data_IF_085393029758
#
_entry.id   IF_085393029758
#
_cell.length_a   1.000
_cell.length_b   1.000
_cell.length_c   1.000
_cell.angle_alpha   90.00
_cell.angle_beta   90.00
_cell.angle_gamma   90.00
#
_symmetry.space_group_name_H-M   'P 1'
#
loop_
_entity.id
_entity.type
_entity.pdbx_description
1 polymer ?
#
# COMPACT_ATOMS: atom_id res chain seq x y z
N UNK A 1 -40.50 5.95 -44.27
CA UNK A 1 -39.35 6.28 -43.09
C UNK A 1 -39.33 5.43 -42.50
N UNK A 2 -37.87 5.23 -42.62
CA UNK A 2 -36.83 4.26 -41.30
C UNK A 2 -36.61 5.26 -40.48
N UNK A 3 -37.01 4.43 -39.52
CA UNK A 3 -36.81 5.01 -37.99
C UNK A 3 -35.46 3.90 -37.91
N UNK A 4 -34.21 4.61 -37.04
CA UNK A 4 -33.32 4.72 -36.79
C UNK A 4 -33.40 4.23 -35.11
N UNK A 5 -33.46 3.27 -34.50
CA UNK A 5 -33.46 3.06 -33.22
C UNK A 5 -32.26 3.25 -32.69
N UNK A 6 -31.34 4.59 -32.23
CA UNK A 6 -30.46 4.49 -31.59
C UNK A 6 -30.33 4.00 -30.30
N UNK A 7 -29.91 2.60 -30.29
CA UNK A 7 -29.33 2.09 -28.77
C UNK A 7 -28.28 2.96 -28.03
N UNK A 8 -29.07 3.50 -27.11
CA UNK A 8 -28.13 4.26 -26.19
C UNK A 8 -27.49 3.42 -25.40
N UNK A 9 -26.39 2.54 -25.15
CA UNK A 9 -25.46 2.28 -24.43
C UNK A 9 -24.91 2.86 -23.36
N UNK A 10 -25.87 2.67 -22.03
CA UNK A 10 -25.31 3.63 -20.82
C UNK A 10 -23.92 2.60 -20.55
N UNK A 11 -23.17 3.17 -20.89
CA UNK A 11 -21.64 3.16 -20.74
C UNK A 11 -21.99 3.14 -18.74
N UNK A 12 -22.19 2.10 -18.17
CA UNK A 12 -21.87 2.34 -16.45
C UNK A 12 -19.99 2.10 -16.76
N UNK A 13 -19.34 3.22 -16.41
CA UNK A 13 -18.20 3.47 -15.89
C UNK A 13 -18.46 3.14 -14.43
N UNK A 14 -17.54 1.49 -14.14
CA UNK A 14 -17.18 1.36 -12.86
C UNK A 14 -16.08 1.71 -12.12
N UNK A 15 -16.05 2.96 -11.59
CA UNK A 15 -14.95 3.78 -11.28
C UNK A 15 -14.52 3.77 -9.43
N UNK A 16 -13.31 3.03 -9.24
CA UNK A 16 -12.86 2.44 -8.03
C UNK A 16 -11.72 3.44 -7.29
N UNK A 17 -12.28 4.21 -6.30
CA UNK A 17 -11.64 5.27 -5.94
C UNK A 17 -10.33 4.76 -5.01
N UNK A 18 -8.70 4.63 -6.00
CA UNK A 18 -7.39 4.71 -4.85
C UNK A 18 -7.67 5.31 -3.81
N UNK A 19 -7.00 5.56 -2.57
CA UNK A 19 -6.87 6.62 -1.97
C UNK A 19 -5.96 6.11 -0.61
N UNK A 20 -5.41 7.12 -0.06
CA UNK A 20 -4.69 6.55 1.40
C UNK A 20 -4.76 8.01 2.29
N UNK A 21 -4.16 7.95 3.19
CA UNK A 21 -3.54 8.90 4.35
C UNK A 21 -2.37 9.27 4.69
N UNK A 22 -1.95 10.16 4.97
CA UNK A 22 -0.41 10.50 6.17
C UNK A 22 -0.64 10.58 7.19
N UNK A 23 -0.61 10.89 8.44
CA UNK A 23 -0.42 11.32 9.63
C UNK A 23 1.05 11.86 9.84
N UNK A 24 1.46 13.54 10.27
CA UNK A 24 2.79 13.63 10.82
C UNK A 24 2.38 14.33 11.94
N UNK A 25 3.64 14.98 12.68
CA UNK A 25 3.41 15.58 14.20
C UNK A 25 2.41 15.44 15.24
N UNK A 26 2.29 14.03 15.42
CA UNK A 26 1.74 13.66 16.39
C UNK A 26 -0.30 13.67 16.15
N UNK A 27 -0.66 13.85 14.57
CA UNK A 27 -1.89 14.44 14.29
C UNK A 27 -1.82 15.59 14.27
N UNK A 28 -1.03 16.48 14.35
CA UNK A 28 -1.16 18.11 14.16
C UNK A 28 -1.16 18.63 12.18
N UNK A 29 -0.75 16.79 11.57
CA UNK A 29 -0.92 17.50 10.30
C UNK A 29 -1.21 16.28 9.87
N UNK A 30 -2.19 15.81 8.78
CA UNK A 30 -2.99 14.93 8.01
C UNK A 30 -2.78 15.27 6.38
N UNK A 31 -2.64 14.58 5.57
CA UNK A 31 -2.13 14.46 4.27
C UNK A 31 -3.35 13.48 3.72
N UNK A 32 -4.07 13.45 3.24
CA UNK A 32 -5.34 12.37 2.76
C UNK A 32 -5.45 12.63 0.69
N UNK A 33 -5.51 11.98 0.50
CA UNK A 33 -5.54 11.83 -0.90
C UNK A 33 -6.77 10.68 -1.48
N UNK A 34 -7.29 10.99 -2.87
CA UNK A 34 -8.13 10.24 -3.49
C UNK A 34 -8.09 10.61 -5.18
N UNK A 35 -7.75 9.34 -6.14
CA UNK A 35 -7.63 9.44 -7.05
C UNK A 35 -8.95 9.57 -7.97
N UNK A 36 -9.55 10.43 -8.57
CA UNK A 36 -10.77 10.43 -8.86
C UNK A 36 -11.15 9.55 -10.20
N UNK A 37 -12.11 8.41 -9.98
CA UNK A 37 -11.88 7.04 -10.57
C UNK A 37 -12.52 7.57 -11.72
N UNK A 38 -12.23 7.14 -13.02
CA UNK A 38 -11.98 7.50 -14.80
C UNK A 38 -12.07 8.37 -14.95
N UNK A 39 -10.98 9.41 -14.19
CA UNK A 39 -10.27 10.95 -14.48
C UNK A 39 -8.92 10.72 -14.62
N UNK A 40 -8.22 11.34 -14.88
CA UNK A 40 -6.59 11.54 -14.96
C UNK A 40 -6.35 12.77 -13.47
N UNK A 41 -7.58 12.83 -12.87
CA UNK A 41 -7.04 13.81 -11.69
C UNK A 41 -6.78 13.37 -10.45
N UNK A 42 -6.45 13.55 -9.07
CA UNK A 42 -5.97 13.37 -7.63
C UNK A 42 -6.57 14.34 -7.03
N UNK A 43 -7.71 14.03 -5.71
CA UNK A 43 -7.70 14.80 -4.81
C UNK A 43 -7.26 14.76 -3.39
N UNK A 44 -6.33 15.92 -3.01
CA UNK A 44 -5.88 15.45 -1.84
C UNK A 44 -6.69 16.73 -0.87
N UNK A 45 -6.60 16.09 0.26
CA UNK A 45 -7.33 17.18 1.27
C UNK A 45 -6.27 17.42 2.62
N UNK A 46 -5.74 18.19 3.35
CA UNK A 46 -4.73 18.49 4.08
C UNK A 46 -5.31 18.91 5.15
N UNK A 47 -5.22 18.55 6.35
CA UNK A 47 -5.50 19.63 7.90
C UNK A 47 -4.10 19.37 8.75
N UNK A 48 -4.33 20.56 9.13
CA UNK A 48 -2.88 21.48 9.66
C UNK A 48 -3.55 22.35 10.90
N UNK A 49 -2.71 21.73 11.94
CA UNK A 49 -2.75 22.42 13.15
C UNK A 49 -2.26 24.16 13.44
N UNK A 50 -2.74 24.58 12.68
CA UNK A 50 -2.23 26.22 12.51
C UNK A 50 -3.58 26.72 12.21
N UNK A 51 -3.54 28.25 12.45
CA UNK A 51 -4.61 29.55 11.99
C UNK A 51 -3.45 30.37 10.46
N UNK A 52 -2.50 29.58 9.77
CA UNK A 52 -1.93 30.10 9.18
C UNK A 52 -1.82 28.81 7.68
N UNK A 53 -1.10 29.45 6.63
CA UNK A 53 -0.25 28.56 5.62
C UNK A 53 -0.50 27.61 5.79
N UNK A 54 -0.67 26.34 4.76
CA UNK A 54 -0.14 25.21 4.82
C UNK A 54 -0.07 24.60 3.53
N UNK A 55 1.13 23.47 3.20
CA UNK A 55 1.44 23.43 2.23
C UNK A 55 1.78 22.10 1.86
N UNK A 56 1.79 21.33 0.74
CA UNK A 56 1.74 20.15 -0.06
C UNK A 56 2.90 20.24 -0.78
N UNK A 57 4.36 19.61 -0.78
CA UNK A 57 5.40 19.44 -1.83
C UNK A 57 4.92 17.54 -2.35
N UNK A 58 5.52 18.05 -3.48
CA UNK A 58 5.18 16.15 -4.47
C UNK A 58 6.52 16.05 -5.35
N UNK A 59 7.46 15.19 -5.01
CA UNK A 59 8.82 14.98 -5.60
C UNK A 59 9.23 13.65 -5.79
N UNK A 60 10.31 13.18 -6.86
CA UNK A 60 10.58 11.77 -6.75
C UNK A 60 11.77 11.52 -6.15
N UNK A 61 12.25 12.92 -5.06
CA UNK A 61 13.51 12.47 -4.43
C UNK A 61 13.12 13.03 -3.09
N UNK A 62 13.70 12.63 -1.94
CA UNK A 62 14.11 13.56 -0.69
C UNK A 62 15.27 14.05 -0.75
N UNK A 63 14.90 15.48 -1.07
CA UNK A 63 16.22 16.29 -1.21
C UNK A 63 15.83 17.01 -0.19
N UNK A 64 14.97 17.70 0.57
CA UNK A 64 14.76 18.55 1.24
C UNK A 64 14.01 19.48 0.46
N UNK A 65 13.53 21.03 0.54
CA UNK A 65 13.28 21.66 -0.68
C UNK A 65 13.99 21.94 -1.72
N UNK A 66 14.08 20.66 -2.86
CA UNK A 66 14.89 21.17 -3.84
C UNK A 66 13.60 19.98 -4.75
N UNK A 67 13.27 19.97 -5.69
CA UNK A 67 13.15 19.59 -6.62
C UNK A 67 11.88 18.85 -6.35
N UNK A 68 10.80 20.02 -5.75
CA UNK A 68 9.32 20.08 -5.57
C UNK A 68 8.10 21.05 -6.22
N UNK A 69 7.28 20.23 -6.30
CA UNK A 69 6.19 20.81 -7.27
C UNK A 69 5.24 20.91 -6.17
N UNK A 70 4.68 22.07 -5.88
CA UNK A 70 4.39 23.01 -4.37
C UNK A 70 2.88 23.15 -4.79
N UNK A 71 2.09 23.01 -3.94
CA UNK A 71 0.87 23.89 -3.21
C UNK A 71 0.65 24.16 -2.01
N UNK A 72 0.72 25.54 -2.20
CA UNK A 72 0.57 25.97 -0.59
C UNK A 72 -1.19 27.08 -0.79
N UNK A 73 -1.61 27.22 0.52
CA UNK A 73 -2.74 27.88 0.72
C UNK A 73 -3.31 27.93 2.13
N UNK A 74 -4.62 28.77 1.98
CA UNK A 74 -4.97 29.12 3.64
C UNK A 74 -6.35 29.23 3.52
N UNK A 75 -6.75 29.21 4.93
CA UNK A 75 -8.10 30.22 5.31
C UNK A 75 -8.03 31.66 5.44
N UNK A 76 -8.75 32.76 4.88
CA UNK A 76 -7.94 33.96 5.02
C UNK A 76 -9.65 34.66 4.70
N UNK A 77 -9.85 35.68 5.25
CA UNK A 77 -11.20 36.18 5.28
C UNK A 77 -11.97 35.39 4.83
N UNK A 78 -12.50 34.73 5.62
CA UNK A 78 -13.61 34.19 5.07
C UNK A 78 -14.20 33.31 3.49
N UNK A 79 -12.46 32.75 2.99
CA UNK A 79 -12.52 32.80 1.69
C UNK A 79 -10.94 31.65 1.91
N UNK A 80 -11.23 30.52 0.97
CA UNK A 80 -9.75 30.03 0.88
C UNK A 80 -9.07 30.16 -0.09
N UNK A 81 -7.87 30.19 0.07
CA UNK A 81 -7.01 30.08 -1.70
C UNK A 81 -5.87 29.04 -1.77
N UNK A 82 -5.29 29.08 -2.81
CA UNK A 82 -4.37 27.95 -3.62
C UNK A 82 -3.30 28.83 -3.90
N UNK A 83 -2.13 28.67 -4.14
CA UNK A 83 -1.15 28.79 -5.01
C UNK A 83 -0.04 28.23 -5.26
N UNK A 84 0.10 28.12 -6.36
CA UNK A 84 0.80 26.81 -7.05
C UNK A 84 2.32 27.47 -7.20
N UNK A 85 3.45 27.03 -7.02
CA UNK A 85 5.15 26.83 -6.71
C UNK A 85 5.85 26.02 -6.95
N UNK A 86 6.70 26.13 -7.68
CA UNK A 86 7.94 24.72 -7.55
C UNK A 86 9.61 25.19 -7.29
N UNK A 87 9.73 23.82 -6.71
CA UNK A 87 11.07 24.54 -5.59
C UNK A 87 12.45 23.73 -6.58
N UNK A 88 13.69 24.50 -7.20
CA UNK A 88 14.90 23.82 -7.21
C UNK A 88 16.08 23.97 -6.49
N UNK A 89 16.02 24.41 -5.86
CA UNK A 89 16.78 25.03 -5.03
C UNK A 89 16.40 25.04 -3.57
N UNK A 90 17.35 25.15 -2.42
CA UNK A 90 17.17 25.76 -1.05
C UNK A 90 16.75 27.18 -0.51
N UNK A 91 15.87 27.29 -1.53
CA UNK A 91 15.26 28.95 -1.82
C UNK A 91 14.06 29.03 -1.35
N UNK A 92 13.25 30.37 -1.32
CA UNK A 92 12.19 30.35 -1.52
C UNK A 92 11.11 29.88 -2.99
N UNK A 93 10.43 29.36 -2.45
CA UNK A 93 9.70 28.76 -3.72
C UNK A 93 9.35 29.95 -5.02
N UNK A 94 9.35 29.29 -6.28
CA UNK A 94 9.01 30.23 -6.95
C UNK A 94 7.36 30.52 -7.93
N UNK A 95 7.03 31.35 -7.87
CA UNK A 95 5.44 31.13 -8.01
C UNK A 95 5.62 30.44 -9.68
N UNK A 96 4.24 29.21 -9.74
CA UNK A 96 4.30 29.10 -10.55
C UNK A 96 2.76 29.69 -11.46
N UNK A 97 3.09 30.01 -12.39
CA UNK A 97 1.82 30.73 -12.97
C UNK A 97 0.86 29.94 -14.16
N UNK A 98 1.22 28.42 -14.28
CA UNK A 98 0.23 27.79 -14.97
C UNK A 98 -0.95 26.97 -14.32
N UNK A 99 -0.96 27.35 -13.00
CA UNK A 99 -1.70 26.61 -11.99
C UNK A 99 -2.32 25.18 -12.60
N UNK A 100 -1.91 24.04 -11.76
CA UNK A 100 -2.11 22.99 -12.12
C UNK A 100 -2.86 22.19 -11.42
N UNK A 101 -3.53 23.39 -10.06
CA UNK A 101 -4.24 22.70 -9.46
C UNK A 101 -5.83 23.24 -9.00
N UNK A 102 -7.02 22.93 -8.50
CA UNK A 102 -8.22 23.71 -8.46
C UNK A 102 -8.47 23.51 -7.38
N UNK A 103 -8.80 24.38 -6.57
CA UNK A 103 -9.02 24.18 -4.84
C UNK A 103 -10.56 23.81 -4.91
N UNK A 104 -10.80 23.42 -4.02
CA UNK A 104 -12.29 22.55 -4.27
C UNK A 104 -13.16 22.61 -2.68
N UNK A 105 -12.02 23.08 -1.44
CA UNK A 105 -12.73 23.49 -0.05
C UNK A 105 -11.63 23.72 0.52
N UNK A 106 -12.01 24.66 1.42
CA UNK A 106 -11.04 25.29 2.72
C UNK A 106 -11.77 25.73 3.95
N UNK A 107 -11.74 25.95 5.16
CA UNK A 107 -11.64 26.20 6.39
C UNK A 107 -10.68 26.20 7.70
N UNK A 108 -10.86 27.24 8.25
CA UNK A 108 -10.67 27.17 9.48
C UNK A 108 -11.51 26.99 11.10
N UNK A 109 -11.17 26.48 10.94
CA UNK A 109 -11.84 26.26 12.94
C UNK A 109 -11.06 25.77 14.10
N UNK A 110 -10.94 26.23 15.28
CA UNK A 110 -10.57 25.78 16.62
C UNK A 110 -9.08 25.37 16.17
N UNK A 111 -8.08 26.56 15.71
CA UNK A 111 -7.35 26.31 15.25
C UNK A 111 -6.54 25.16 14.46
N UNK A 112 -7.20 24.97 13.82
CA UNK A 112 -7.29 23.90 12.45
C UNK A 112 -7.15 24.56 10.79
N UNK A 113 -6.11 24.59 9.94
CA UNK A 113 -6.54 25.09 8.80
C UNK A 113 -6.62 23.61 8.40
N UNK A 114 -7.97 23.55 6.99
CA UNK A 114 -7.79 22.43 6.01
C UNK A 114 -7.51 23.28 4.46
N UNK A 115 -6.91 22.34 3.76
CA UNK A 115 -7.70 22.26 2.68
C UNK A 115 -7.83 21.85 1.87
N UNK A 116 -8.75 21.43 0.86
CA UNK A 116 -8.74 20.35 -0.54
C UNK A 116 -9.06 20.87 -1.99
N UNK A 117 -7.84 20.51 -2.64
CA UNK A 117 -7.61 20.81 -4.08
C UNK A 117 -7.53 19.71 -4.75
N UNK A 118 -8.05 19.91 -6.16
CA UNK A 118 -7.60 18.56 -7.18
C UNK A 118 -6.18 18.60 -7.92
N UNK A 119 -5.19 18.07 -9.15
CA UNK A 119 -4.67 18.15 -9.62
C UNK A 119 -4.91 16.92 -10.69
N UNK A 120 -4.35 17.30 -11.89
CA UNK A 120 -4.31 16.35 -12.54
C UNK A 120 -2.92 15.62 -12.24
N UNK A 121 -3.14 13.93 -12.58
CA UNK A 121 -2.08 13.36 -12.46
C UNK A 121 -0.92 13.59 -13.43
N UNK A 122 -0.87 14.01 -14.72
CA UNK A 122 -0.26 14.60 -15.32
C UNK A 122 -0.40 15.87 -15.81
N UNK A 123 0.62 16.77 -15.68
CA UNK A 123 -0.38 18.65 -15.66
C UNK A 123 0.48 19.30 -17.32
N UNK A 124 1.28 18.42 -17.89
CA UNK A 124 2.27 18.44 -18.75
C UNK A 124 3.02 19.93 -18.83
N UNK A 125 3.28 20.39 -17.49
CA UNK A 125 4.45 21.72 -17.23
C UNK A 125 5.71 20.56 -16.74
N UNK A 126 6.60 21.58 -17.24
CA UNK A 126 7.90 21.03 -16.70
C UNK A 126 8.38 20.90 -15.09
N UNK A 127 7.84 21.55 -14.59
CA UNK A 127 8.42 21.98 -13.10
C UNK A 127 7.54 21.02 -12.09
N UNK A 128 6.33 20.45 -12.67
CA UNK A 128 5.52 19.52 -12.26
C UNK A 128 6.04 18.09 -11.93
N UNK A 129 5.60 17.60 -10.67
CA UNK A 129 6.14 15.91 -10.62
C UNK A 129 4.96 15.20 -11.43
N UNK A 130 4.93 14.78 -12.36
CA UNK A 130 4.26 13.38 -12.93
C UNK A 130 4.23 12.51 -11.84
N UNK A 131 2.33 12.35 -11.86
CA UNK A 131 2.16 10.94 -11.04
C UNK A 131 2.11 10.10 -11.89
N UNK A 132 2.89 9.27 -12.02
CA UNK A 132 2.53 7.70 -12.98
C UNK A 132 1.70 6.79 -11.86
N UNK A 133 0.77 6.25 -12.77
CA UNK A 133 0.38 5.28 -11.77
C UNK A 133 0.84 4.01 -11.33
N UNK A 134 1.38 3.44 -10.11
CA UNK A 134 2.75 2.54 -9.68
C UNK A 134 3.27 2.96 -9.20
N UNK A 135 3.90 4.22 -9.60
CA UNK A 135 5.14 4.99 -9.28
C UNK A 135 5.18 5.25 -7.95
N UNK A 136 6.11 5.53 -7.00
CA UNK A 136 6.59 5.70 -5.27
C UNK A 136 6.95 7.16 -5.84
N UNK A 137 6.67 8.62 -4.60
CA UNK A 137 7.25 9.68 -4.89
C UNK A 137 7.10 9.63 -2.83
N UNK A 138 7.41 10.98 -2.91
CA UNK A 138 7.51 11.73 -1.64
C UNK A 138 6.64 12.94 -1.29
N UNK A 139 6.11 13.20 -0.12
CA UNK A 139 5.10 14.12 -0.10
C UNK A 139 5.98 14.65 1.02
N UNK A 140 6.09 16.00 0.56
CA UNK A 140 6.53 16.68 1.69
C UNK A 140 5.52 17.98 2.55
N UNK A 141 5.85 18.13 3.36
CA UNK A 141 4.70 18.99 4.21
C UNK A 141 4.90 19.98 5.21
N UNK A 142 4.50 21.03 5.09
CA UNK A 142 4.90 22.43 5.84
C UNK A 142 3.79 23.12 6.28
N UNK A 143 3.68 24.08 6.84
CA UNK A 143 2.46 25.21 7.59
C UNK A 143 3.62 26.24 8.50
N UNK A 144 2.57 27.68 8.45
CA UNK A 144 2.94 28.60 9.20
C UNK A 144 2.21 29.26 9.68
N UNK A 145 2.51 30.16 10.65
CA UNK A 145 1.37 30.19 11.75
C UNK A 145 0.53 31.67 11.75
N UNK A 146 1.06 32.01 10.17
CA UNK A 146 -0.03 33.46 9.53
C UNK A 146 -0.36 33.17 8.19
N UNK A 147 -1.28 33.44 7.81
CA UNK A 147 -1.28 33.41 6.04
C UNK A 147 -0.19 33.45 5.36
N UNK A 148 0.91 34.57 6.02
CA UNK A 148 1.90 35.70 4.43
C UNK A 148 2.23 34.17 4.62
N UNK A 149 2.98 34.14 3.57
CA UNK A 149 4.02 32.84 3.25
C UNK A 149 5.53 33.63 3.82
N UNK A 150 6.14 32.34 4.09
CA UNK A 150 7.35 33.48 5.26
C UNK A 150 7.96 31.21 5.77
N UNK A 151 9.14 31.86 6.38
CA UNK A 151 9.83 30.55 6.84
C UNK A 151 8.95 29.57 8.04
N UNK A 152 8.68 28.45 8.03
CA UNK A 152 8.38 27.39 8.23
C UNK A 152 8.67 26.56 9.44
N UNK A 153 9.97 27.63 9.60
CA UNK A 153 11.19 26.89 11.35
C UNK A 153 10.76 25.53 11.09
N UNK A 154 10.47 24.76 12.32
CA UNK A 154 10.57 23.01 12.34
C UNK A 154 9.24 22.72 11.63
N UNK A 155 8.21 23.40 11.37
CA UNK A 155 6.68 22.96 11.03
C UNK A 155 6.99 22.20 9.79
N UNK A 156 8.02 21.19 9.12
CA UNK A 156 7.97 20.63 7.49
C UNK A 156 8.70 19.51 8.28
N UNK A 157 8.37 18.57 7.12
CA UNK A 157 8.06 17.29 7.56
C UNK A 157 8.19 16.43 5.97
N UNK A 158 9.04 15.33 5.78
CA UNK A 158 8.65 14.48 4.28
C UNK A 158 7.89 13.31 5.14
N UNK A 159 7.84 12.83 4.15
CA UNK A 159 6.92 10.98 4.13
C UNK A 159 7.98 10.02 3.34
N UNK A 160 8.01 9.24 4.43
CA UNK A 160 8.53 7.78 3.26
C UNK A 160 8.19 7.92 1.30
N UNK A 161 8.48 6.68 1.07
CA UNK A 161 8.05 6.62 -0.46
C UNK A 161 6.53 6.43 -0.47
N UNK A 162 5.27 6.83 -1.05
CA UNK A 162 4.29 6.77 -1.09
C UNK A 162 3.37 6.25 -2.57
N UNK A 163 2.75 5.65 -2.98
CA UNK A 163 2.37 5.86 -4.06
C UNK A 163 0.53 6.51 -3.87
N UNK A 164 0.49 7.41 -4.96
CA UNK A 164 -0.72 7.51 -4.95
C UNK A 164 -1.72 7.33 -6.08
N UNK A 165 -1.21 6.28 -7.05
CA UNK A 165 -2.18 6.00 -7.77
C UNK A 165 -1.52 4.26 -7.65
N UNK A 166 -2.85 3.56 -8.05
CA UNK A 166 -2.51 2.01 -8.17
C UNK A 166 -1.87 1.89 -9.48
N UNK A 167 -0.98 1.14 -9.67
CA UNK A 167 -0.87 0.32 -11.26
C UNK A 167 -1.78 0.08 -11.68
N UNK A 168 -1.88 0.14 -13.39
CA UNK A 168 -3.43 -0.51 -13.69
C UNK A 168 -2.97 -2.17 -13.76
N UNK A 169 -3.96 -2.42 -13.67
CA UNK A 169 -4.32 -4.10 -13.52
C UNK A 169 -3.59 -5.15 -15.06
N UNK A 170 -2.62 -5.79 -14.85
CA UNK A 170 -2.16 -6.46 -16.41
C UNK A 170 -3.51 -7.48 -16.60
N UNK A 171 -4.21 -7.10 -17.49
CA UNK A 171 -4.94 -7.84 -18.22
C UNK A 171 -3.91 -9.03 -19.27
N UNK A 172 -3.35 -9.61 -18.76
CA UNK A 172 -2.58 -10.69 -19.72
C UNK A 172 -3.56 -12.36 -19.80
N UNK A 173 -4.74 -11.86 -20.98
CA UNK A 173 -5.01 -13.03 -21.36
C UNK A 173 -4.51 -13.52 -22.91
N UNK A 174 -3.45 -14.03 -22.06
CA UNK A 174 -2.89 -14.83 -23.77
C UNK A 174 -3.95 -15.46 -24.47
N UNK A 175 -4.22 -15.08 -25.40
CA UNK A 175 -4.80 -15.29 -26.92
C UNK A 175 -4.56 -16.88 -27.44
N UNK A 176 -5.20 -17.82 -26.85
CA UNK A 176 -4.98 -19.25 -27.45
C UNK A 176 -5.70 -19.19 -29.19
N UNK A 177 -4.36 -19.23 -29.83
CA UNK A 177 -4.34 -18.99 -31.34
C UNK A 177 -4.88 -20.40 -31.53
N UNK A 178 -5.96 -20.38 -32.29
CA UNK A 178 -7.17 -20.94 -32.73
C UNK A 178 -6.19 -21.54 -33.77
N UNK A 179 -6.11 -22.51 -34.65
CA UNK A 179 -5.35 -22.68 -35.77
C UNK A 179 -5.97 -23.07 -37.36
N UNK A 180 -6.48 -22.15 -38.23
CA UNK A 180 -7.32 -21.98 -39.15
C UNK A 180 -6.22 -23.01 -40.49
N UNK A 181 -7.42 -23.87 -40.85
CA UNK A 181 -6.90 -24.62 -42.06
C UNK A 181 -7.29 -23.80 -43.42
N UNK A 182 -6.20 -22.88 -44.26
CA UNK A 182 -6.42 -23.32 -45.43
C UNK A 182 -5.64 -24.31 -46.10
N UNK A 183 -5.85 -24.69 -47.37
CA UNK A 183 -5.44 -25.29 -48.37
C UNK A 183 -5.08 -24.35 -49.81
N UNK A 184 -4.35 -24.72 -50.55
CA UNK A 184 -4.35 -24.78 -51.90
C UNK A 184 -2.89 -24.69 -52.70
N UNK A 185 -2.04 -26.00 -52.93
CA UNK A 185 -1.86 -26.65 -54.58
C UNK A 185 -0.77 -25.67 -55.05
N UNK A 186 0.44 -25.92 -55.45
CA UNK A 186 0.50 -26.36 -56.57
C UNK A 186 2.40 -27.17 -57.22
N UNK A 187 2.03 -28.24 -57.72
CA UNK A 187 3.53 -28.70 -58.21
C UNK A 187 4.65 -28.13 -58.28
N UNK A 188 6.01 -29.01 -58.74
CA UNK A 188 6.50 -30.25 -59.47
C UNK A 188 7.19 -30.80 -59.09
N UNK A 189 7.36 -31.98 -59.39
CA UNK A 189 8.62 -33.22 -58.68
C UNK A 189 9.93 -32.75 -59.24
N UNK A 190 10.62 -33.79 -58.61
CA UNK A 190 11.80 -34.86 -58.42
C UNK A 190 12.09 -36.18 -58.27
N UNK A 191 12.24 -37.16 -58.56
CA UNK A 191 12.66 -38.87 -58.11
C UNK A 191 14.21 -38.23 -57.81
N UNK A 192 14.49 -39.29 -56.63
CA UNK A 192 14.82 -40.30 -57.05
C UNK A 192 15.16 -41.39 -55.08
N UNK A 193 15.08 -42.72 -55.44
CA UNK A 193 16.12 -44.10 -55.37
C UNK A 193 15.39 -44.53 -54.04
N UNK A 194 15.31 -45.89 -53.81
CA UNK A 194 14.66 -46.50 -52.49
C UNK A 194 15.67 -46.53 -51.91
N UNK A 195 15.62 -46.31 -50.33
CA UNK A 195 17.01 -46.64 -49.71
C UNK A 195 16.36 -47.73 -48.67
N UNK A 196 17.40 -49.09 -48.18
CA UNK A 196 17.42 -50.37 -48.21
C UNK A 196 17.14 -50.44 -46.82
N UNK A 197 16.27 -51.16 -46.53
CA UNK A 197 15.73 -51.78 -45.21
C UNK A 197 16.78 -52.08 -44.12
N UNK A 198 16.21 -51.20 -42.92
CA UNK A 198 17.52 -51.77 -41.58
C UNK A 198 17.18 -52.96 -41.31
N UNK A 199 18.73 -53.78 -40.91
CA UNK A 199 18.76 -54.99 -40.25
C UNK A 199 18.34 -54.87 -39.00
N UNK A 200 17.90 -55.89 -37.97
CA UNK A 200 17.32 -55.76 -36.92
C UNK A 200 18.41 -55.73 -36.10
N UNK A 201 18.88 -54.53 -35.31
CA UNK A 201 20.07 -55.17 -34.18
C UNK A 201 19.50 -55.66 -32.89
N UNK A 202 20.74 -56.76 -32.38
CA UNK A 202 20.46 -57.23 -31.70
C UNK A 202 20.28 -56.60 -30.16
N UNK A 203 19.22 -57.31 -29.72
CA UNK A 203 18.67 -57.01 -28.23
C UNK A 203 19.95 -57.18 -27.20
N UNK A 204 20.13 -55.68 -26.23
CA UNK A 204 21.07 -55.30 -25.45
C UNK A 204 20.63 -56.08 -24.11
N UNK A 205 21.69 -56.88 -23.86
CA UNK A 205 21.19 -57.53 -22.26
C UNK A 205 20.81 -56.56 -21.19
N UNK A 206 20.06 -56.99 -20.01
CA UNK A 206 19.94 -56.22 -19.15
C UNK A 206 20.43 -55.93 -17.98
N UNK A 207 20.52 -54.66 -18.45
CA UNK A 207 21.27 -53.83 -17.10
C UNK A 207 20.90 -53.72 -15.91
N UNK A 208 21.50 -53.78 -14.59
CA UNK A 208 21.28 -53.81 -13.26
C UNK A 208 20.27 -52.92 -13.21
N UNK A 209 19.21 -52.86 -12.38
CA UNK A 209 18.23 -51.88 -11.97
C UNK A 209 19.56 -51.15 -10.69
N UNK A 210 19.63 -49.54 -11.31
CA UNK A 210 19.99 -48.57 -10.11
C UNK A 210 18.90 -48.59 -8.79
N UNK A 211 19.78 -48.63 -8.16
CA UNK A 211 18.96 -48.00 -6.56
C UNK A 211 18.21 -46.87 -5.99
N UNK A 212 17.23 -47.02 -5.42
CA UNK A 212 15.74 -45.97 -5.93
C UNK A 212 16.80 -44.95 -4.77
N UNK A 213 16.91 -43.75 -5.92
CA UNK A 213 17.32 -42.45 -5.97
C UNK A 213 16.35 -41.64 -4.84
N UNK A 214 17.10 -41.10 -3.88
CA UNK A 214 16.20 -39.96 -3.20
C UNK A 214 14.78 -39.17 -3.37
N UNK A 215 13.98 -39.57 -3.03
CA UNK A 215 12.76 -38.70 -3.29
C UNK A 215 13.47 -36.66 -3.03
N UNK A 216 13.02 -36.06 -4.54
CA UNK A 216 13.75 -34.88 -3.58
C UNK A 216 12.91 -34.49 -2.71
N UNK A 217 13.25 -33.35 -1.74
CA UNK A 217 12.44 -32.76 -0.91
C UNK A 217 11.49 -32.08 -1.81
N UNK A 218 9.94 -31.75 -1.06
CA UNK A 218 8.99 -31.37 -1.23
C UNK A 218 9.50 -29.82 -1.87
N UNK A 219 9.68 -29.06 -2.88
CA UNK A 219 9.85 -27.54 -3.68
C UNK A 219 8.48 -26.98 -3.21
N UNK A 220 9.19 -25.84 -2.09
CA UNK A 220 8.54 -25.14 -1.28
C UNK A 220 7.32 -24.38 -2.77
N UNK A 221 5.90 -24.55 -2.12
CA UNK A 221 5.08 -23.86 -3.11
C UNK A 221 5.23 -22.34 -2.83
N UNK A 222 5.56 -21.88 -4.15
CA UNK A 222 5.27 -20.34 -4.25
C UNK A 222 4.57 -19.65 -3.19
N UNK A 223 4.62 -19.11 -2.08
CA UNK A 223 3.60 -18.45 -1.35
C UNK A 223 3.00 -17.38 -2.23
N UNK A 224 1.24 -17.03 -1.72
CA UNK A 224 0.58 -16.41 -2.70
C UNK A 224 1.13 -15.00 -2.65
N UNK A 225 1.49 -14.37 -4.04
CA UNK A 225 1.66 -13.01 -3.80
C UNK A 225 0.17 -11.94 -4.04
N UNK A 226 0.18 -11.72 -2.07
CA UNK A 226 -0.44 -11.19 -1.93
C UNK A 226 -0.99 -9.49 -2.76
N UNK A 227 -1.51 -9.57 -3.57
CA UNK A 227 -1.59 -7.79 -4.70
C UNK A 227 -2.35 -6.87 -3.42
N UNK A 228 -0.96 -6.00 -3.47
CA UNK A 228 -1.38 -4.37 -4.30
C UNK A 228 -1.74 -3.92 -2.43
N UNK A 229 -0.45 -2.57 -2.38
CA UNK A 229 -0.54 -1.77 -1.29
C UNK A 229 0.32 -2.40 0.22
N UNK A 230 1.64 -2.42 -0.31
CA UNK A 230 2.36 -2.38 1.35
C UNK A 230 2.37 -0.73 1.89
N UNK A 231 1.64 -0.70 2.80
CA UNK A 231 2.22 0.24 4.02
C UNK A 231 3.33 0.20 4.42
N UNK A 232 4.11 1.36 5.07
CA UNK A 232 5.59 1.26 5.06
C UNK A 232 5.69 2.42 6.47
N UNK A 233 6.82 1.95 7.24
CA UNK A 233 7.08 2.95 8.03
C UNK A 233 8.60 1.99 7.93
N UNK A 234 9.63 3.19 7.94
CA UNK A 234 11.07 2.87 8.23
C UNK A 234 12.13 3.65 9.40
N UNK A 235 12.96 3.08 10.18
CA UNK A 235 12.97 3.40 10.99
C UNK A 235 14.86 3.07 11.21
N UNK A 236 15.21 3.68 12.22
CA UNK A 236 16.39 3.49 12.23
C UNK A 236 17.92 4.28 10.92
N UNK A 237 17.41 4.80 10.22
CA UNK A 237 17.76 5.30 9.10
C UNK A 237 17.83 4.06 8.09
N UNK A 238 17.07 3.05 7.81
CA UNK A 238 16.69 1.97 7.12
C UNK A 238 17.38 0.77 7.69
N UNK A 239 17.55 0.47 8.81
CA UNK A 239 18.41 -0.61 9.37
C UNK A 239 16.77 -1.33 9.84
N UNK A 240 15.70 -0.86 10.28
CA UNK A 240 14.53 -1.47 10.31
C UNK A 240 13.43 -1.02 9.67
N UNK A 241 12.93 -1.47 8.86
CA UNK A 241 11.93 -1.46 7.85
C UNK A 241 10.42 -2.55 8.20
N UNK A 242 9.59 -2.09 8.16
CA UNK A 242 7.72 -2.83 8.82
C UNK A 242 7.35 -2.08 7.26
N UNK A 243 6.47 -3.17 6.81
CA UNK A 243 5.36 -2.97 5.50
C UNK A 243 4.11 -3.84 6.49
N UNK A 244 3.46 -3.55 6.18
CA UNK A 244 1.87 -4.55 6.22
C UNK A 244 0.51 -4.03 5.26
N UNK A 245 -0.01 -5.16 5.59
CA UNK A 245 -1.34 -5.27 4.55
C UNK A 245 -2.12 -5.78 5.50
N UNK A 246 -3.40 -5.46 5.24
CA UNK A 246 -4.38 -6.15 5.62
C UNK A 246 -5.59 -6.61 4.62
N UNK A 247 -5.97 -7.65 5.16
CA UNK A 247 -6.80 -8.89 4.24
C UNK A 247 -8.45 -8.08 4.85
N UNK A 248 -9.23 -8.03 4.60
CA UNK A 248 -10.84 -8.10 4.84
C UNK A 248 -11.52 -8.76 4.73
N UNK A 249 -11.36 -9.78 4.40
CA UNK A 249 -11.91 -10.76 4.06
C UNK A 249 -11.77 -12.10 5.01
N UNK A 250 -10.25 -12.23 5.35
CA UNK A 250 -9.80 -12.84 7.17
C UNK A 250 -9.62 -12.46 8.01
N UNK A 251 -9.62 -10.33 7.93
CA UNK A 251 -9.86 -9.61 9.34
C UNK A 251 -8.44 -9.84 9.45
N UNK A 252 -7.31 -10.07 8.98
CA UNK A 252 -6.08 -10.31 9.31
C UNK A 252 -4.75 -8.88 8.35
N UNK A 253 -4.13 -8.62 9.37
CA UNK A 253 -2.39 -7.81 9.15
C UNK A 253 -1.59 -8.42 9.05
N UNK A 254 -0.93 -8.68 8.01
CA UNK A 254 0.18 -9.61 7.22
C UNK A 254 1.15 -7.88 7.55
N UNK A 255 2.02 -8.44 8.30
CA UNK A 255 3.30 -7.94 8.71
C UNK A 255 4.35 -8.32 7.97
N UNK A 256 5.44 -7.50 7.47
CA UNK A 256 6.62 -7.76 6.70
C UNK A 256 8.06 -6.70 7.50
N UNK A 257 8.53 -7.73 7.62
CA UNK A 257 9.96 -6.72 8.81
C UNK A 257 11.35 -7.24 8.24
N UNK A 258 12.05 -6.15 7.78
CA UNK A 258 12.98 -6.51 7.22
C UNK A 258 14.13 -5.46 8.43
N UNK A 259 15.29 -5.97 8.76
CA UNK A 259 16.37 -5.37 9.17
C UNK A 259 17.36 -5.98 9.09
N UNK A 260 18.54 -4.93 9.11
CA UNK A 260 20.50 -4.99 9.27
C UNK A 260 20.70 -5.70 10.37
N UNK A 261 20.70 -6.61 10.46
CA UNK A 261 21.08 -7.62 11.05
C UNK A 261 20.92 -9.22 11.20
N UNK A 262 21.25 -9.98 12.36
CA UNK A 262 21.05 -11.91 12.32
C UNK A 262 19.99 -12.15 13.44
N UNK A 263 20.24 -11.32 14.62
CA UNK A 263 19.46 -11.13 15.83
C UNK A 263 17.82 -10.81 15.72
N UNK A 264 17.49 -11.00 17.06
CA UNK A 264 16.14 -11.57 17.31
C UNK A 264 15.70 -9.71 16.77
N UNK A 265 14.53 -9.65 16.64
CA UNK A 265 13.36 -8.69 16.02
C UNK A 265 12.50 -8.47 16.84
N UNK A 266 11.60 -7.36 17.15
CA UNK A 266 10.33 -7.25 18.23
C UNK A 266 9.37 -5.87 17.24
N UNK A 267 8.38 -6.53 17.30
CA UNK A 267 7.11 -5.65 16.85
C UNK A 267 6.24 -5.41 17.95
N UNK A 268 6.02 -3.62 18.43
CA UNK A 268 5.01 -3.62 19.32
C UNK A 268 3.86 -2.90 18.67
N UNK A 269 2.33 -2.93 19.36
CA UNK A 269 1.61 -2.32 19.08
C UNK A 269 0.94 -1.89 20.38
N UNK A 270 0.20 -0.09 20.15
CA UNK A 270 -0.10 0.16 21.20
C UNK A 270 -1.04 1.36 20.88
N UNK A 271 -1.83 1.70 21.64
CA UNK A 271 -3.03 2.97 21.77
C UNK A 271 -1.65 4.16 22.09
N UNK A 272 -0.69 3.88 23.51
CA UNK A 272 0.18 4.69 23.84
C UNK A 272 1.75 4.40 23.67
N UNK A 273 1.86 5.94 23.54
CA UNK A 273 3.26 5.84 23.47
C UNK A 273 3.91 6.21 25.01
N UNK A 274 4.15 5.37 25.84
CA UNK A 274 4.34 4.90 27.14
C UNK A 274 5.73 4.09 27.39
N UNK A 275 6.80 4.08 26.79
CA UNK A 275 7.64 3.46 26.96
C UNK A 275 7.03 1.92 26.23
N UNK A 276 7.37 1.17 27.53
CA UNK A 276 6.78 -0.41 27.33
C UNK A 276 5.73 -0.88 28.15
N UNK A 277 4.77 0.44 28.19
CA UNK A 277 3.35 0.19 28.91
C UNK A 277 2.05 0.30 28.33
N UNK A 278 1.66 -1.18 28.28
CA UNK A 278 0.55 -1.48 27.39
C UNK A 278 0.74 -1.77 25.92
N UNK A 279 1.79 -2.64 25.74
CA UNK A 279 2.30 -3.07 24.12
C UNK A 279 1.77 -4.39 23.99
N UNK A 280 1.22 -4.93 22.75
CA UNK A 280 0.92 -6.21 22.19
C UNK A 280 1.84 -6.62 20.95
N UNK A 281 2.78 -7.55 21.49
CA UNK A 281 4.53 -7.59 20.99
C UNK A 281 4.56 -8.69 19.95
N UNK A 282 4.80 -8.72 18.77
CA UNK A 282 5.30 -9.73 18.24
C UNK A 282 7.00 -9.72 18.67
N UNK A 283 7.60 -11.22 18.92
CA UNK A 283 8.78 -11.20 19.13
C UNK A 283 9.33 -12.36 17.95
N UNK A 284 10.25 -12.02 17.12
CA UNK A 284 10.60 -12.87 15.65
C UNK A 284 11.87 -12.98 16.10
N UNK A 285 12.72 -14.35 15.49
CA UNK A 285 13.59 -14.65 15.34
C UNK A 285 14.35 -15.55 14.09
N UNK A 286 15.07 -15.85 14.10
CA UNK A 286 16.20 -16.87 12.71
C UNK A 286 17.02 -17.73 13.79
N UNK A 287 16.55 -18.76 13.66
CA UNK A 287 17.42 -20.26 14.62
C UNK A 287 19.11 -20.05 13.72
N UNK A 288 19.83 -21.02 14.17
CA UNK A 288 21.04 -21.15 13.60
C UNK A 288 20.61 -22.16 12.43
N UNK A 289 19.97 -23.40 12.61
CA UNK A 289 19.15 -23.99 11.28
C UNK A 289 18.58 -23.26 10.33
N UNK A 290 18.20 -22.27 10.43
CA UNK A 290 17.80 -20.93 9.52
C UNK A 290 16.07 -21.41 9.46
N UNK A 291 15.82 -21.85 10.69
CA UNK A 291 13.93 -21.49 10.87
C UNK A 291 14.05 -20.56 11.92
N UNK A 292 12.78 -19.79 11.27
CA UNK A 292 11.98 -18.62 11.27
C UNK A 292 10.88 -19.14 12.93
N UNK A 293 10.66 -17.89 13.87
CA UNK A 293 9.87 -18.39 14.91
C UNK A 293 9.21 -16.90 14.77
N UNK A 294 7.51 -17.17 14.93
CA UNK A 294 7.35 -15.34 16.19
C UNK A 294 7.00 -16.15 17.04
N UNK A 295 7.12 -15.49 18.43
CA UNK A 295 6.49 -15.34 19.50
C UNK A 295 5.24 -14.61 20.26
N UNK A 296 4.59 -14.67 20.67
CA UNK A 296 3.79 -13.64 21.25
C UNK A 296 3.73 -13.36 22.72
N UNK A 297 4.06 -11.85 23.35
CA UNK A 297 4.37 -11.02 24.22
C UNK A 297 3.67 -9.72 24.25
N UNK A 298 3.18 -9.23 25.62
CA UNK A 298 2.82 -7.90 26.21
C UNK A 298 3.57 -7.58 27.58
N UNK A 299 3.36 -6.25 27.69
CA UNK A 299 3.86 -5.68 28.48
C UNK A 299 3.39 -4.45 29.10
N UNK A 300 2.98 -4.43 30.56
CA UNK A 300 2.61 -3.71 31.48
C UNK A 300 2.82 -2.20 31.72
N UNK A 301 4.11 -2.42 32.02
CA UNK A 301 5.67 -1.13 32.26
C UNK A 301 6.95 -1.60 31.87
N UNK A 302 7.93 -0.50 32.22
CA UNK A 302 9.06 -0.99 31.34
C UNK A 302 9.85 -1.87 31.84
N UNK A 303 9.11 -2.93 31.50
CA UNK A 303 10.20 -4.39 32.04
C UNK A 303 10.22 -4.97 30.99
N UNK A 304 10.80 -6.07 31.20
CA UNK A 304 11.04 -7.16 30.29
C UNK A 304 9.62 -7.76 30.21
N UNK A 305 9.24 -7.87 28.42
CA UNK A 305 7.89 -8.10 28.23
C UNK A 305 7.53 -9.94 29.01
N UNK A 306 6.37 -10.05 29.08
CA UNK A 306 5.72 -11.26 29.18
C UNK A 306 5.50 -11.87 28.32
N UNK A 307 6.09 -13.51 27.95
CA UNK A 307 5.27 -13.95 26.86
C UNK A 307 3.98 -14.40 27.34
N UNK A 308 3.13 -14.28 26.53
CA UNK A 308 1.45 -14.61 26.04
C UNK A 308 1.42 -16.41 26.34
N UNK A 309 0.30 -16.64 27.10
CA UNK A 309 -0.25 -17.70 27.02
C UNK A 309 -0.34 -18.32 25.67
N UNK A 310 -1.04 -16.97 25.54
CA UNK A 310 -1.90 -17.39 23.64
C UNK A 310 -0.92 -16.97 22.98
N UNK A 311 -1.01 -17.34 21.58
CA UNK A 311 -0.15 -17.28 20.52
C UNK A 311 -1.44 -16.52 19.67
N UNK A 312 -1.28 -15.03 19.06
CA UNK A 312 -2.27 -14.75 18.12
C UNK A 312 -1.34 -14.49 17.31
N UNK A 313 -0.24 -14.39 17.11
CA UNK A 313 0.83 -14.14 15.73
C UNK A 313 0.85 -15.21 14.95
N UNK A 314 0.74 -15.44 13.47
CA UNK A 314 0.97 -16.83 13.06
C UNK A 314 1.98 -16.29 12.00
N UNK A 315 3.01 -17.12 12.29
CA UNK A 315 4.52 -17.41 11.46
C UNK A 315 4.06 -17.85 9.95
N UNK A 316 5.13 -16.87 9.19
CA UNK A 316 4.49 -17.24 7.63
C UNK A 316 6.00 -17.69 7.22
N UNK A 317 6.77 -16.43 7.10
CA UNK A 317 8.20 -16.87 6.57
C UNK A 317 9.41 -15.77 7.51
N UNK A 318 10.68 -16.57 7.40
CA UNK A 318 11.77 -15.52 7.62
C UNK A 318 12.93 -16.37 6.49
N UNK A 319 13.93 -14.95 6.67
CA UNK A 319 15.05 -15.29 5.78
C UNK A 319 16.04 -14.63 6.31
N UNK A 320 17.20 -14.95 6.50
CA UNK A 320 18.99 -14.60 6.60
C UNK A 320 19.72 -14.42 5.61
N UNK A 321 19.66 -13.50 4.88
CA UNK A 321 20.80 -13.56 3.69
C UNK A 321 21.67 -11.96 3.58
N UNK A 322 23.10 -12.15 3.17
CA UNK A 322 23.59 -11.05 3.34
C UNK A 322 23.89 -10.13 4.75
N UNK A 323 23.71 -10.45 5.90
CA UNK A 323 23.62 -10.02 6.99
C UNK A 323 22.16 -9.49 7.06
N UNK A 324 21.30 -9.10 6.77
CA UNK A 324 19.63 -8.86 6.87
C UNK A 324 18.74 -9.69 7.28
N UNK A 325 17.82 -9.68 8.25
CA UNK A 325 16.72 -10.43 8.12
C UNK A 325 15.39 -10.09 7.79
N UNK A 326 14.70 -10.99 6.84
CA UNK A 326 13.41 -10.66 6.66
C UNK A 326 12.74 -11.52 7.52
N UNK A 327 11.50 -11.11 7.93
CA UNK A 327 10.09 -12.21 8.66
C UNK A 327 8.92 -11.49 8.14
N UNK A 328 8.10 -12.33 7.94
CA UNK A 328 6.63 -12.63 7.44
C UNK A 328 5.75 -13.14 8.64
N UNK A 329 4.95 -12.13 8.98
CA UNK A 329 3.95 -12.92 10.04
C UNK A 329 2.62 -12.64 10.06
N UNK A 330 1.38 -12.48 10.49
CA UNK A 330 0.23 -12.44 10.19
C UNK A 330 -0.57 -12.17 11.89
N UNK A 331 -1.56 -11.70 12.08
CA UNK A 331 -2.44 -11.46 13.12
C UNK A 331 -3.93 -11.10 13.20
N UNK A 332 -4.70 -11.48 13.47
CA UNK A 332 -5.97 -10.93 13.23
C UNK A 332 -6.45 -10.04 14.20
N UNK A 333 -7.38 -8.88 13.79
CA UNK A 333 -7.72 -8.33 14.07
C UNK A 333 -8.41 -8.31 15.42
N UNK A 334 -9.24 -9.31 15.50
CA UNK A 334 -9.51 -9.28 17.25
C UNK A 334 -8.91 -10.89 17.29
N UNK A 335 -8.18 -11.04 18.77
CA UNK A 335 -8.29 -12.33 19.04
C UNK A 335 -8.32 -12.62 20.01
N UNK A 336 -9.56 -12.23 20.62
CA UNK A 336 -10.35 -12.24 22.18
C UNK A 336 -9.22 -12.85 23.33
N UNK A 337 -8.53 -12.16 23.10
CA UNK A 337 -7.22 -12.09 24.12
C UNK A 337 -7.06 -10.76 24.82
N UNK A 338 -7.20 -10.71 26.26
CA UNK A 338 -6.94 -9.18 26.96
C UNK A 338 -5.77 -8.65 27.11
N UNK A 339 -4.81 -9.14 27.14
CA UNK A 339 -3.55 -8.57 26.93
C UNK A 339 -3.35 -7.97 25.55
N UNK A 340 -3.73 -8.14 24.54
CA UNK A 340 -4.11 -7.73 23.47
C UNK A 340 -4.58 -6.47 22.74
N UNK A 341 -3.82 -6.39 22.14
CA UNK A 341 -4.63 -4.40 21.29
C UNK A 341 -5.74 -4.76 20.57
N UNK A 342 -6.71 -4.84 20.40
CA UNK A 342 -8.00 -5.21 19.21
C UNK A 342 -7.85 -3.84 18.35
N UNK A 343 -7.15 -4.58 17.36
CA UNK A 343 -7.13 -3.71 15.83
C UNK A 343 -8.32 -3.17 15.38
N UNK A 344 -8.77 -2.30 15.65
CA UNK A 344 -10.40 -1.29 14.98
C UNK A 344 -9.61 -1.03 13.54
N UNK A 345 -11.16 -1.54 12.56
CA UNK A 345 -10.89 -0.89 11.53
C UNK A 345 -10.75 0.65 11.34
N UNK A 346 -9.95 1.35 10.43
CA UNK A 346 -9.73 3.06 10.48
C UNK A 346 -9.09 3.49 11.57
N UNK A 347 -8.75 3.09 12.60
CA UNK A 347 -8.08 3.47 14.02
C UNK A 347 -7.03 3.16 14.13
N UNK A 348 -6.00 4.00 14.69
CA UNK A 348 -4.26 4.66 14.37
C UNK A 348 -3.92 4.12 15.93
N UNK A 349 -2.90 3.17 15.45
CA UNK A 349 -2.22 2.87 16.67
C UNK A 349 -0.74 3.13 16.58
N UNK A 350 0.43 3.59 17.40
CA UNK A 350 2.07 3.32 17.55
C UNK A 350 2.36 2.06 17.03
N UNK A 351 3.26 2.54 16.74
CA UNK A 351 4.16 1.01 16.44
C UNK A 351 5.33 0.81 17.46
N UNK A 352 5.77 0.48 18.37
CA UNK A 352 7.25 0.50 18.94
C UNK A 352 7.70 -0.64 17.85
N UNK A 353 9.09 -0.47 17.50
CA UNK A 353 10.37 -1.55 16.52
C UNK A 353 11.45 -1.41 17.67
N UNK A 354 12.06 -2.69 17.55
CA UNK A 354 13.40 -3.30 18.53
C UNK A 354 13.97 -4.32 17.92
N UNK A 355 15.67 -3.86 17.82
CA UNK A 355 15.87 -5.32 16.86
C UNK A 355 17.50 -5.46 17.81
N UNK A 356 17.80 -6.91 18.07
CA UNK A 356 19.26 -6.67 18.12
C UNK A 356 19.80 -7.37 17.24
N UNK A 357 21.02 -7.00 16.01
CA UNK A 357 21.73 -6.96 14.96
C UNK A 357 22.57 -8.55 15.25
N UNK A 358 22.65 -8.72 16.90
CA UNK A 358 23.57 -9.73 16.28
C UNK A 358 23.35 -10.93 17.38
N UNK A 359 22.68 -10.75 18.25
CA UNK A 359 22.32 -11.74 18.94
C UNK A 359 21.13 -12.24 18.94
N UNK A 360 20.60 -13.75 18.89
CA UNK A 360 19.29 -14.40 18.47
C UNK A 360 18.78 -14.60 20.00
N UNK A 361 18.92 -14.33 21.40
CA UNK A 361 18.90 -14.54 22.30
C UNK A 361 17.93 -13.27 22.61
N UNK A 362 16.53 -13.48 22.79
CA UNK A 362 15.92 -12.61 23.40
C UNK A 362 16.15 -12.09 24.70
N UNK A 363 16.04 -10.65 25.26
CA UNK A 363 16.69 -9.73 25.92
C UNK A 363 16.41 -8.56 26.34
N UNK A 364 17.38 -7.88 26.48
CA UNK A 364 17.56 -6.75 26.51
C UNK A 364 18.65 -5.76 25.29
N UNK A 365 17.25 -5.01 25.42
CA UNK A 365 17.70 -4.54 23.05
C UNK A 365 19.00 -3.24 23.42
N UNK A 366 19.06 -3.22 24.85
CA UNK A 366 20.16 -1.42 24.64
C UNK A 366 19.49 -0.84 24.49
N UNK A 367 20.21 0.49 24.52
CA UNK A 367 19.95 2.04 23.93
C UNK A 367 19.69 2.44 22.72
N UNK A 368 20.29 2.04 21.63
CA UNK A 368 20.17 1.91 20.58
C UNK A 368 19.18 1.52 19.76
N UNK A 369 19.28 0.42 19.31
CA UNK A 369 18.02 -0.69 18.21
C UNK A 369 16.55 -0.26 18.99
N UNK A 370 16.27 0.71 19.19
CA UNK A 370 14.65 0.29 19.65
C UNK A 370 14.20 2.09 19.45
N UNK A 371 12.46 1.50 19.05
CA UNK A 371 11.69 3.50 19.40
C UNK A 371 10.56 3.14 19.32
N UNK A 372 9.62 4.27 18.98
CA UNK A 372 8.23 4.54 18.33
C UNK A 372 8.43 4.81 17.24
N UNK A 373 7.23 4.54 16.44
CA UNK A 373 6.75 5.46 15.18
C UNK A 373 6.29 7.26 16.07
N UNK A 374 6.61 8.11 15.06
CA UNK A 374 6.78 9.35 15.43
C UNK A 374 5.40 9.34 15.53
N UNK A 375 4.30 8.98 15.20
CA UNK A 375 3.47 9.15 14.82
C UNK A 375 2.21 7.42 14.42
N UNK A 376 0.77 7.99 15.29
CA UNK A 376 -0.10 6.41 14.75
C UNK A 376 -0.33 6.06 13.55
N UNK A 377 -0.68 4.99 12.94
CA UNK A 377 -0.86 4.57 12.03
C UNK A 377 -2.01 3.65 11.74
N UNK A 378 -2.69 3.28 10.75
CA UNK A 378 -3.64 2.63 10.42
C UNK A 378 -3.09 1.55 10.15
N UNK A 379 -3.39 0.31 10.74
CA UNK A 379 -3.48 -0.69 10.34
C UNK A 379 -4.15 -1.80 9.46
N UNK A 380 -5.41 -1.50 9.86
CA UNK A 380 -6.19 -2.06 9.12
C UNK A 380 -7.17 -1.06 8.24
N UNK A 381 -6.97 -0.48 7.53
CA UNK A 381 -8.02 0.75 6.27
C UNK A 381 -9.21 -0.04 5.72
N UNK A 382 -10.30 0.57 5.46
CA UNK A 382 -11.16 0.05 4.66
C UNK A 382 -10.61 -0.09 3.18
N UNK A 383 -10.43 -1.61 3.02
CA UNK A 383 -10.24 -1.69 1.66
C UNK A 383 -11.86 -1.77 0.87
N UNK A 384 -11.72 -1.08 -0.18
CA UNK A 384 -13.07 -0.97 -0.78
C UNK A 384 -12.50 -2.28 -1.76
N UNK A 385 -12.82 -3.41 -1.67
CA UNK A 385 -13.45 -4.54 -2.06
C UNK A 385 -14.87 -4.65 -3.37
N UNK A 386 -14.70 -4.13 -4.18
CA UNK A 386 -15.43 -4.36 -5.31
C UNK A 386 -15.77 -5.89 -5.70
N UNK A 387 -16.71 -6.09 -4.89
CA UNK A 387 -17.59 -7.14 -5.35
C UNK A 387 -17.51 -7.73 -6.37
N UNK A 388 -17.15 -8.12 -7.55
CA UNK A 388 -17.29 -8.68 -9.52
C UNK A 388 -18.76 -9.66 -8.99
N UNK A 389 -19.89 -9.13 -9.06
CA UNK A 389 -20.63 -10.26 -9.23
C UNK A 389 -20.86 -10.59 -11.16
N UNK A 390 -19.72 -11.43 -11.20
CA UNK A 390 -20.28 -12.18 -12.56
C UNK A 390 -21.47 -12.56 -12.75
N UNK A 391 -22.60 -11.77 -13.18
CA UNK A 391 -23.73 -12.78 -13.07
C UNK A 391 -23.79 -13.10 -14.57
N UNK A 392 -23.27 -14.52 -14.95
CA UNK A 392 -23.34 -15.98 -16.29
C UNK A 392 -24.64 -15.69 -16.35
N UNK A 393 -25.46 -14.87 -16.98
CA UNK A 393 -26.82 -14.64 -17.90
C UNK A 393 -27.07 -15.98 -18.27
N UNK A 394 -27.79 -16.60 -17.58
CA UNK A 394 -28.93 -17.82 -17.98
C UNK A 394 -30.51 -17.00 -18.20
N UNK A 395 -30.85 -16.82 -19.14
CA UNK A 395 -32.10 -16.09 -19.71
C UNK A 395 -33.29 -16.73 -18.43
N UNK A 396 -33.49 -16.22 -17.53
CA UNK A 396 -34.80 -17.32 -17.08
C UNK A 396 -35.55 -15.95 -16.68
N UNK A 397 -36.95 -16.42 -17.26
CA UNK A 397 -38.05 -15.16 -17.22
C UNK A 397 -38.41 -14.75 -15.74
N UNK A 398 -38.38 -13.37 -16.09
CA UNK A 398 -38.83 -12.40 -15.15
C UNK A 398 -40.06 -12.48 -14.75
N UNK A 399 -40.60 -12.93 -13.56
CA UNK A 399 -42.03 -12.94 -12.88
C UNK A 399 -41.65 -12.20 -11.59
N UNK A 400 -42.70 -10.79 -11.88
CA UNK A 400 -42.74 -9.80 -10.66
C UNK A 400 -42.67 -10.15 -9.30
N UNK A 401 -41.37 -8.91 -8.92
CA UNK A 401 -42.43 -8.83 -7.46
C UNK A 401 -41.55 -7.12 -7.02
N UNK A 402 -42.61 -5.92 -6.82
CA UNK A 402 -42.66 -4.81 -6.89
C UNK A 402 -42.70 -4.77 -5.24
N UNK A 403 -41.78 -4.19 -4.68
CA UNK A 403 -41.62 -3.35 -3.57
C UNK A 403 -40.70 -1.75 -3.09
N UNK A 404 -42.03 -1.05 -3.03
CA UNK A 404 -41.32 0.01 -3.01
C UNK A 404 -40.39 0.76 -1.57
N UNK A 405 -39.85 1.69 -1.23
CA UNK A 405 -40.16 2.73 -0.59
C UNK A 405 -38.82 3.66 -1.25
N UNK A 406 -39.44 5.18 -1.90
CA UNK A 406 -38.89 6.23 -1.76
C UNK A 406 -39.61 7.16 -0.69
N UNK A 407 -38.44 8.09 -0.12
CA UNK A 407 -38.83 9.39 0.09
C UNK A 407 -39.83 10.09 1.03
N UNK A 408 -39.72 10.89 1.83
CA UNK A 408 -40.62 11.68 2.49
C UNK A 408 -39.44 12.94 2.79
N UNK A 409 -40.30 13.98 1.72
CA UNK A 409 -39.67 15.57 2.55
C UNK A 409 -40.47 15.96 1.53
N UNK A 410 -41.39 16.40 1.29
CA UNK A 410 -42.43 17.64 1.55
C UNK A 410 -42.30 19.05 0.70
N UNK A 411 -43.30 19.05 0.05
CA UNK A 411 -43.90 20.62 -0.11
C UNK A 411 -45.24 20.56 -1.41
N UNK A 412 -46.24 21.00 -1.25
CA UNK A 412 -46.95 22.24 -1.64
C UNK A 412 -47.96 22.14 -1.24
N UNK A 413 -48.68 23.59 -0.54
CA UNK A 413 -49.88 23.84 0.51
C UNK A 413 -51.40 23.70 -0.14
N UNK A 414 -52.39 23.94 0.48
CA UNK A 414 -53.30 24.41 0.38
C UNK A 414 -53.75 24.74 2.27
#
# INVERSE_FOLDING_TARGET
MLAFSAIVFALATISTAFGGQLSFESGDVLVEWTHLPGTQEIEFNLTMKTTGWIGLGISMENSGMKKLDVYAGGFKNSANYLEDYYVDAKTTPTPDNTNAATITAGSENGGITNLRFKRKLDTGDAKDTKITPGEKLYLAWAYGDTDTFGYHNTNKGYSGLVMLVAAPASSTIAPTASSSVVATSSVDAVSPTPTPTPTPASTPAPTSTPAPTSTPAPTSTPAPTSASQDNELIFKKGEYKLNWNFNSNTKEVMFKITVTGTGWIGLGISDLNKDMKGLDIAVAMVNSSGHGTVEDYYSTSKTTPTKDAKQDFTFITASQNNGKTVVEFKRKLKTNDEKDVEIMVGKTYYIAWVFNPTSSVFGYHGSVNRGYSSNKVVLAGTQTTTVVTTTTGTCAKLSSILVLLSMFVAMLGY
#
